data_IF_719800988286
#
_entry.id   IF_719800988286
#
_cell.length_a   1.000
_cell.length_b   1.000
_cell.length_c   1.000
_cell.angle_alpha   90.00
_cell.angle_beta   90.00
_cell.angle_gamma   90.00
#
_symmetry.space_group_name_H-M   'P 1'
#
loop_
_entity.id
_entity.type
_entity.pdbx_description
1 polymer ?
#
# COMPACT_ATOMS: atom_id res chain seq x y z
N UNK A 1 -8.77 -35.11 24.35
CA UNK A 1 -9.00 -33.84 25.56
C UNK A 1 -8.34 -33.36 27.01
N UNK A 2 -7.41 -32.25 26.67
CA UNK A 2 -6.82 -31.65 27.55
C UNK A 2 -5.55 -30.83 27.13
N UNK A 3 -5.43 -29.78 27.13
CA UNK A 3 -4.46 -28.99 26.45
C UNK A 3 -4.72 -27.99 25.20
N UNK A 4 -6.17 -27.70 24.64
CA UNK A 4 -6.91 -26.74 24.41
C UNK A 4 -6.55 -25.27 24.64
N UNK A 5 -5.04 -24.79 25.20
CA UNK A 5 -5.52 -23.94 25.53
C UNK A 5 -4.74 -22.98 24.51
N UNK A 6 -5.51 -21.94 23.84
CA UNK A 6 -5.55 -21.00 23.30
C UNK A 6 -4.26 -20.07 23.90
N UNK A 7 -3.20 -20.05 22.95
CA UNK A 7 -1.80 -19.53 22.95
C UNK A 7 -2.04 -18.62 21.92
N UNK A 8 -3.75 -18.02 22.34
CA UNK A 8 -3.87 -16.49 21.62
C UNK A 8 -3.07 -16.00 23.67
N UNK A 9 -1.62 -16.48 23.73
CA UNK A 9 -0.36 -15.87 24.35
C UNK A 9 -0.87 -14.03 24.30
N UNK A 10 -1.69 -13.22 25.16
CA UNK A 10 -1.31 -12.04 25.22
C UNK A 10 0.10 -11.49 25.35
N UNK A 11 0.78 -12.49 25.72
CA UNK A 11 2.17 -12.63 25.74
C UNK A 11 2.83 -11.85 24.90
N UNK A 12 2.61 -12.50 23.58
CA UNK A 12 3.41 -12.21 21.94
C UNK A 12 2.65 -11.41 20.81
N UNK A 13 1.75 -10.42 21.78
CA UNK A 13 1.34 -9.00 21.18
C UNK A 13 2.56 -8.44 20.59
N UNK A 14 2.89 -8.08 19.26
CA UNK A 14 4.09 -6.84 18.94
C UNK A 14 3.17 -4.96 19.14
N UNK A 15 1.94 -5.30 19.58
CA UNK A 15 1.06 -4.05 19.91
C UNK A 15 1.74 -3.69 21.17
N UNK A 16 2.29 -4.33 22.44
CA UNK A 16 3.20 -4.08 23.46
C UNK A 16 4.41 -3.10 23.15
N UNK A 17 5.41 -3.33 21.86
CA UNK A 17 5.77 -2.58 21.68
C UNK A 17 5.90 -1.37 21.17
N UNK A 18 6.20 -0.30 21.95
CA UNK A 18 5.37 0.86 21.98
C UNK A 18 5.92 1.92 19.96
N UNK A 19 7.29 1.19 19.77
CA UNK A 19 7.37 1.62 18.30
C UNK A 19 6.54 0.95 17.19
N UNK A 20 6.09 -0.26 17.69
CA UNK A 20 5.12 -0.67 16.53
C UNK A 20 4.34 -0.29 16.80
N UNK A 21 3.21 0.22 17.77
CA UNK A 21 1.56 0.39 17.67
C UNK A 21 1.64 1.87 17.27
N UNK A 22 2.52 2.55 17.55
CA UNK A 22 2.24 3.94 16.96
C UNK A 22 2.72 3.84 15.14
N UNK A 23 3.74 2.75 14.87
CA UNK A 23 3.72 2.77 13.43
C UNK A 23 2.64 2.47 13.09
N UNK A 24 1.89 1.50 12.95
CA UNK A 24 0.49 0.42 12.90
C UNK A 24 -0.74 1.47 12.77
N UNK A 25 -0.65 2.75 13.79
CA UNK A 25 -1.48 3.43 13.72
C UNK A 25 -1.31 4.68 12.63
N UNK A 26 -0.27 5.02 12.58
CA UNK A 26 0.51 6.09 11.25
C UNK A 26 0.27 5.08 10.03
N UNK A 27 0.31 4.21 9.90
CA UNK A 27 0.25 3.42 8.66
C UNK A 27 -1.53 3.15 8.26
N UNK A 28 -2.18 2.58 9.08
CA UNK A 28 -3.92 2.43 8.75
C UNK A 28 -4.11 3.84 8.67
N UNK A 29 -3.99 5.03 9.27
CA UNK A 29 -4.67 6.25 8.99
C UNK A 29 -3.84 6.68 7.83
N UNK A 30 -2.28 6.95 7.43
CA UNK A 30 -2.23 6.97 6.05
C UNK A 30 -2.22 6.47 5.40
N UNK A 31 -2.69 5.39 5.06
CA UNK A 31 -3.52 4.33 4.27
C UNK A 31 -4.95 4.39 4.04
N UNK A 32 -5.86 4.67 4.73
CA UNK A 32 -7.04 5.00 4.96
C UNK A 32 -6.86 6.24 4.27
N UNK A 33 -6.49 7.54 4.12
CA UNK A 33 -5.90 8.50 3.75
C UNK A 33 -5.82 8.23 1.84
N UNK A 34 -5.05 7.50 1.76
CA UNK A 34 -4.24 7.22 0.42
C UNK A 34 -5.76 6.64 -0.60
N UNK A 35 -6.40 5.44 0.22
CA UNK A 35 -7.81 5.47 -0.44
C UNK A 35 -8.81 6.23 -0.48
N UNK A 36 -8.91 7.32 0.26
CA UNK A 36 -10.00 8.48 0.14
C UNK A 36 -9.37 8.82 -1.16
N UNK A 37 -7.64 9.57 -0.88
CA UNK A 37 -7.77 9.90 -2.64
C UNK A 37 -7.97 9.24 -3.48
N UNK A 38 -7.37 7.70 -3.63
CA UNK A 38 -7.32 7.57 -5.21
C UNK A 38 -8.81 7.16 -5.45
N UNK A 39 -9.94 7.48 -4.62
CA UNK A 39 -11.40 7.38 -4.74
C UNK A 39 -11.46 8.06 -5.17
N UNK A 40 -11.13 9.60 -5.04
CA UNK A 40 -11.79 10.76 -5.32
C UNK A 40 -10.82 11.10 -6.55
N UNK A 41 -9.65 10.83 -6.77
CA UNK A 41 -9.04 11.28 -8.07
C UNK A 41 -9.77 10.16 -9.01
N UNK A 42 -10.38 9.23 -8.97
CA UNK A 42 -11.14 8.30 -10.16
C UNK A 42 -12.22 8.98 -10.20
N UNK A 43 -12.77 9.61 -9.75
CA UNK A 43 -13.92 10.47 -10.09
C UNK A 43 -13.60 11.64 -10.30
N UNK A 44 -12.98 12.61 -9.77
CA UNK A 44 -12.30 13.57 -10.75
C UNK A 44 -12.05 13.73 -12.12
N UNK A 45 -11.27 12.71 -11.83
CA UNK A 45 -10.84 12.57 -13.57
C UNK A 45 -12.03 11.76 -14.25
N UNK A 46 -12.73 10.73 -13.95
CA UNK A 46 -14.18 11.36 -14.86
C UNK A 46 -15.02 12.39 -15.09
N UNK A 47 -15.08 13.18 -14.23
CA UNK A 47 -15.91 14.63 -14.01
C UNK A 47 -15.13 15.13 -14.81
N UNK A 48 -13.64 15.17 -14.85
CA UNK A 48 -13.15 16.12 -16.14
C UNK A 48 -12.98 16.03 -17.27
N UNK A 49 -13.59 14.55 -17.76
CA UNK A 49 -12.71 13.61 -19.17
C UNK A 49 -14.22 13.29 -19.73
N UNK A 50 -15.48 12.74 -18.67
CA UNK A 50 -16.52 12.06 -18.85
C UNK A 50 -16.13 10.66 -19.88
N UNK A 51 -14.71 10.63 -20.01
CA UNK A 51 -13.77 9.22 -20.97
C UNK A 51 -13.02 7.83 -19.77
N UNK A 52 -13.96 6.94 -20.67
CA UNK A 52 -13.11 5.71 -19.73
C UNK A 52 -11.81 5.32 -20.46
N UNK A 53 -11.20 6.45 -21.07
CA UNK A 53 -9.98 6.32 -22.28
C UNK A 53 -9.00 7.02 -21.29
N UNK A 54 -9.12 8.29 -20.92
CA UNK A 54 -8.85 8.89 -19.80
C UNK A 54 -8.67 8.48 -18.49
N UNK A 55 -9.62 7.64 -17.74
CA UNK A 55 -9.30 6.99 -16.77
C UNK A 55 -8.53 5.87 -17.12
N UNK A 56 -8.14 5.01 -17.81
CA UNK A 56 -7.20 4.22 -18.34
C UNK A 56 -5.72 4.99 -18.19
N UNK A 57 -5.53 6.26 -18.93
CA UNK A 57 -4.42 6.78 -19.02
C UNK A 57 -3.89 6.86 -17.78
N UNK A 58 -5.02 7.72 -16.69
CA UNK A 58 -4.70 8.29 -15.57
C UNK A 58 -4.60 6.67 -14.74
N UNK A 59 -5.05 5.80 -14.86
CA UNK A 59 -4.10 4.77 -13.89
C UNK A 59 -3.06 3.59 -14.30
N UNK A 60 -3.05 4.02 -16.09
CA UNK A 60 -1.50 3.77 -16.32
C UNK A 60 -0.37 4.52 -15.74
N UNK A 61 -0.67 6.17 -15.47
CA UNK A 61 0.60 6.71 -15.43
C UNK A 61 0.37 7.47 -13.91
N UNK A 62 0.05 6.89 -12.99
CA UNK A 62 -0.35 6.92 -11.55
C UNK A 62 0.36 6.09 -11.07
N UNK A 63 0.31 4.49 -11.64
CA UNK A 63 1.15 3.12 -11.78
C UNK A 63 2.51 2.91 -12.10
N UNK A 64 2.65 3.24 -13.20
CA UNK A 64 3.71 3.09 -13.97
C UNK A 64 4.90 3.77 -13.64
N UNK A 65 5.14 4.68 -13.13
CA UNK A 65 6.45 4.72 -11.90
C UNK A 65 6.46 3.58 -10.91
N UNK A 66 5.71 3.47 -10.01
CA UNK A 66 5.82 2.10 -9.10
C UNK A 66 6.59 1.10 -9.65
N UNK A 67 6.50 0.49 -10.79
CA UNK A 67 6.50 0.08 -11.49
C UNK A 67 8.50 -0.18 -11.72
N UNK A 68 8.53 0.89 -12.33
CA UNK A 68 10.11 1.23 -12.49
C UNK A 68 10.70 1.60 -11.27
N UNK A 69 10.41 2.40 -10.47
CA UNK A 69 10.79 2.74 -8.69
C UNK A 69 10.53 1.77 -8.13
N UNK A 70 9.97 0.88 -8.26
CA UNK A 70 10.42 -0.59 -6.89
C UNK A 70 12.14 -1.28 -7.39
N UNK A 71 12.14 -1.50 -8.42
CA UNK A 71 13.29 -2.13 -8.50
C UNK A 71 14.71 -0.76 -7.78
N UNK A 72 14.24 0.46 -7.93
CA UNK A 72 15.70 1.44 -7.30
C UNK A 72 15.34 1.42 -5.95
N UNK A 73 13.64 0.90 -5.37
CA UNK A 73 13.87 1.15 -3.83
C UNK A 73 14.28 0.36 -3.03
N UNK A 74 15.13 -0.70 -3.89
CA UNK A 74 16.00 -1.99 -3.03
C UNK A 74 17.61 -0.86 -2.29
N UNK A 75 17.84 -0.43 -3.84
CA UNK A 75 19.22 0.27 -3.27
C UNK A 75 19.15 0.93 -2.21
N UNK A 76 17.95 2.11 -2.58
CA UNK A 76 17.60 3.08 -1.41
C UNK A 76 17.43 3.01 -0.43
N UNK A 77 16.96 1.95 0.13
CA UNK A 77 15.79 0.91 1.31
C UNK A 77 17.58 0.47 2.02
N UNK A 78 18.46 -0.02 0.90
CA UNK A 78 19.58 -0.39 1.80
C UNK A 78 20.99 0.25 2.17
N UNK A 79 20.91 0.94 1.34
CA UNK A 79 21.64 2.58 1.34
C UNK A 79 21.48 3.80 2.75
N UNK A 80 20.36 3.56 2.60
CA UNK A 80 20.57 5.06 3.57
C UNK A 80 19.50 4.66 4.96
N UNK A 81 19.81 5.27 5.79
CA UNK A 81 18.71 5.32 7.56
C UNK A 81 17.49 4.70 6.66
N UNK A 82 16.90 3.68 6.80
CA UNK A 82 15.52 3.57 6.63
C UNK A 82 14.22 4.31 7.39
N UNK A 83 14.64 4.49 8.71
CA UNK A 83 14.00 5.33 9.64
C UNK A 83 13.77 7.08 8.80
N UNK A 84 14.80 7.59 8.83
CA UNK A 84 15.21 8.78 7.83
C UNK A 84 14.29 8.93 6.49
N UNK A 85 15.03 7.39 5.76
CA UNK A 85 14.44 7.93 4.01
C UNK A 85 12.83 8.01 4.38
N UNK A 86 12.11 6.99 4.72
CA UNK A 86 10.57 6.93 5.48
C UNK A 86 10.16 8.18 5.83
N UNK A 87 10.63 9.04 6.52
CA UNK A 87 10.59 10.12 7.22
C UNK A 87 10.36 11.03 6.20
N UNK A 88 11.78 10.84 5.26
CA UNK A 88 11.60 11.92 4.16
C UNK A 88 10.30 11.58 3.71
N UNK A 89 9.84 10.57 2.63
CA UNK A 89 8.94 9.73 1.90
C UNK A 89 7.78 10.34 2.17
N UNK A 90 7.37 9.80 3.81
CA UNK A 90 6.25 10.57 4.36
C UNK A 90 5.93 11.93 5.14
N UNK A 91 6.59 12.73 4.83
CA UNK A 91 6.67 14.57 4.28
C UNK A 91 6.88 14.89 2.93
N UNK A 92 7.13 13.79 1.66
CA UNK A 92 6.99 14.39 0.56
C UNK A 92 5.17 14.09 -0.33
N UNK A 93 5.08 13.15 0.55
CA UNK A 93 3.49 12.25 0.30
C UNK A 93 2.52 13.60 0.59
N UNK A 94 2.79 14.43 2.11
CA UNK A 94 1.92 15.44 1.49
C UNK A 94 1.76 16.25 0.67
N UNK A 95 2.54 16.84 0.13
CA UNK A 95 2.52 17.86 -0.65
C UNK A 95 1.65 17.41 -2.21
N UNK A 96 1.53 16.41 -2.98
CA UNK A 96 0.57 16.11 -4.05
C UNK A 96 -0.74 16.09 -3.55
N UNK A 97 -1.32 15.49 -2.58
CA UNK A 97 -2.65 15.53 -2.15
C UNK A 97 -3.30 17.33 -1.72
N UNK A 98 -1.73 17.43 -1.45
CA UNK A 98 -2.50 19.32 -0.75
C UNK A 98 -1.88 20.36 -1.75
N UNK A 99 -1.74 20.52 -2.93
CA UNK A 99 -1.81 20.48 -4.08
C UNK A 99 -2.96 20.29 -5.07
N UNK A 100 -3.58 19.12 -4.65
CA UNK A 100 -4.91 19.00 -5.30
C UNK A 100 -5.24 19.25 -4.82
N UNK A 101 -5.66 18.99 -3.74
CA UNK A 101 -6.63 19.71 -2.84
C UNK A 101 -7.05 21.62 -3.02
N UNK A 102 -5.97 22.07 -3.03
CA UNK A 102 -6.04 23.62 -3.65
C UNK A 102 -6.55 23.69 -4.61
N UNK A 103 -6.03 23.22 -6.00
CA UNK A 103 -6.27 23.21 -7.20
C UNK A 103 -7.49 22.77 -7.41
N UNK A 104 -8.31 21.53 -7.09
CA UNK A 104 -9.48 21.11 -6.78
C UNK A 104 -10.50 22.37 -6.10
N UNK A 105 -10.05 22.62 -4.60
CA UNK A 105 -11.12 24.08 -4.02
C UNK A 105 -11.08 25.27 -5.09
N UNK A 106 -10.18 25.55 -6.21
CA UNK A 106 -10.55 26.93 -6.71
C UNK A 106 -10.77 26.23 -7.89
N UNK A 107 -11.73 25.55 -8.45
CA UNK A 107 -11.75 25.05 -9.68
C UNK A 107 -10.73 25.05 -10.86
N UNK A 108 -9.31 25.14 -10.50
CA UNK A 108 -8.32 25.36 -11.45
C UNK A 108 -7.76 23.90 -12.30
N UNK A 109 -8.19 23.09 -11.95
CA UNK A 109 -7.44 21.23 -11.99
C UNK A 109 -8.27 21.32 -13.08
N UNK A 110 -7.03 20.81 -13.86
CA UNK A 110 -7.06 19.59 -14.82
C UNK A 110 -6.61 18.85 -14.85
N UNK A 111 -7.14 17.67 -16.04
CA UNK A 111 -6.83 16.00 -16.22
C UNK A 111 -5.02 16.09 -15.82
N UNK A 112 -4.20 16.69 -16.85
CA UNK A 112 -2.95 16.94 -16.92
C UNK A 112 -2.60 16.95 -15.33
N UNK A 113 -3.14 17.91 -14.57
CA UNK A 113 -2.05 17.98 -13.10
C UNK A 113 -3.19 17.18 -12.48
N UNK A 114 -3.82 16.36 -12.49
CA UNK A 114 -4.74 15.74 -11.49
C UNK A 114 -3.36 13.93 -11.55
N UNK A 115 -3.54 13.98 -13.18
CA UNK A 115 -2.41 12.60 -13.87
C UNK A 115 -0.73 13.01 -12.91
N UNK A 116 -0.23 14.08 -13.22
CA UNK A 116 1.20 14.19 -12.77
C UNK A 116 1.48 14.18 -11.73
N UNK A 117 0.59 14.66 -10.32
CA UNK A 117 0.36 14.66 -9.13
C UNK A 117 -0.07 13.21 -8.57
N UNK A 118 -0.45 11.94 -9.71
CA UNK A 118 -1.04 11.17 -9.14
C UNK A 118 0.19 10.14 -9.34
N UNK A 119 1.42 10.86 -10.42
CA UNK A 119 2.68 9.82 -11.12
C UNK A 119 3.51 10.55 -10.07
N UNK A 120 3.18 11.57 -9.54
CA UNK A 120 4.33 12.19 -8.26
C UNK A 120 4.18 10.92 -7.08
N UNK A 121 2.86 11.10 -6.94
CA UNK A 121 2.43 9.90 -5.74
C UNK A 121 2.74 8.66 -5.90
N UNK A 122 2.31 8.06 -7.05
CA UNK A 122 3.12 6.83 -7.57
C UNK A 122 4.90 6.67 -7.48
N UNK A 123 5.36 7.87 -7.61
CA UNK A 123 7.06 7.53 -7.67
C UNK A 123 7.25 7.63 -6.16
N UNK A 124 6.62 8.26 -5.37
CA UNK A 124 6.89 8.46 -3.57
C UNK A 124 6.52 6.71 -2.88
N UNK A 125 5.22 6.52 -3.58
CA UNK A 125 4.92 4.95 -3.40
C UNK A 125 5.59 4.00 -3.44
N UNK A 126 6.33 3.99 -4.42
CA UNK A 126 7.69 2.95 -4.90
C UNK A 126 8.60 2.68 -4.14
N UNK A 127 9.02 4.20 -3.30
CA UNK A 127 9.59 3.35 -2.05
C UNK A 127 8.90 3.60 -0.78
N UNK A 128 7.44 3.82 -0.53
CA UNK A 128 6.91 3.76 0.77
C UNK A 128 6.81 2.56 0.69
N UNK A 129 5.98 1.86 0.10
CA UNK A 129 5.55 0.38 0.30
C UNK A 129 6.51 -0.61 0.86
N UNK A 130 7.61 -0.17 0.04
CA UNK A 130 8.74 -1.76 0.62
C UNK A 130 9.29 -1.09 1.72
N UNK A 131 9.88 0.04 1.87
CA UNK A 131 10.24 0.53 3.12
C UNK A 131 9.68 0.12 3.88
N UNK A 132 8.04 0.74 4.26
CA UNK A 132 7.29 0.24 5.50
C UNK A 132 7.62 -1.31 5.79
N UNK A 133 7.39 -1.99 5.13
CA UNK A 133 7.56 -3.34 5.39
C UNK A 133 8.97 -4.11 5.68
N UNK A 134 9.95 -3.72 5.03
CA UNK A 134 11.31 -3.50 5.82
C UNK A 134 11.60 -3.30 6.91
N UNK A 135 10.69 -1.94 6.97
CA UNK A 135 11.04 -1.14 8.32
C UNK A 135 10.10 -1.76 10.06
N UNK A 136 9.69 -2.52 9.84
CA UNK A 136 8.77 -3.58 10.39
C UNK A 136 9.60 -4.31 11.47
N UNK A 137 10.57 -5.20 10.78
CA UNK A 137 11.61 -5.49 10.50
C UNK A 137 12.66 -5.07 11.53
N UNK A 138 12.56 -4.33 11.65
CA UNK A 138 13.66 -3.07 12.20
C UNK A 138 13.09 -2.70 13.97
N UNK A 139 11.72 -2.73 13.67
CA UNK A 139 10.89 -2.10 15.14
C UNK A 139 10.56 -3.32 15.84
N UNK A 140 10.26 -4.62 15.01
CA UNK A 140 9.63 -6.06 16.26
C UNK A 140 10.93 -6.77 16.03
N UNK A 141 10.99 -7.56 17.33
CA UNK A 141 11.65 -8.80 17.19
C UNK A 141 11.03 -9.59 16.37
N UNK A 142 12.65 -10.90 15.75
CA UNK A 142 11.90 -11.41 15.07
C UNK A 142 10.99 -12.92 15.51
N UNK A 143 10.87 -12.84 16.77
CA UNK A 143 9.57 -14.10 17.00
C UNK A 143 8.54 -13.22 17.14
N UNK A 144 8.31 -11.76 16.45
CA UNK A 144 7.10 -11.00 16.27
C UNK A 144 6.73 -10.77 15.02
N UNK A 145 7.61 -11.10 14.00
CA UNK A 145 7.84 -10.38 12.85
C UNK A 145 6.62 -11.25 12.03
N UNK A 146 6.26 -12.18 12.16
CA UNK A 146 4.93 -13.01 10.82
C UNK A 146 3.61 -12.21 11.78
N UNK A 147 3.72 -12.05 12.78
CA UNK A 147 2.43 -11.50 13.01
C UNK A 147 2.56 -9.96 13.15
N UNK A 148 3.25 -9.26 13.18
CA UNK A 148 3.43 -7.87 13.25
C UNK A 148 2.85 -7.57 11.53
N UNK A 149 3.36 -8.40 10.27
CA UNK A 149 3.37 -8.32 9.54
C UNK A 149 2.05 -8.50 8.99
N UNK A 150 1.04 -9.77 9.59
CA UNK A 150 -0.41 -9.89 9.94
C UNK A 150 -1.25 -8.58 10.21
N UNK A 151 -0.71 -7.54 10.87
CA UNK A 151 -1.19 -6.89 11.46
C UNK A 151 -0.85 -5.69 10.44
N UNK A 152 -0.14 -5.19 9.70
CA UNK A 152 -0.31 -4.88 8.86
C UNK A 152 -0.71 -5.72 7.42
N UNK A 153 -0.99 -6.27 7.06
CA UNK A 153 -1.79 -6.89 5.93
C UNK A 153 -3.56 -6.20 6.57
N UNK A 154 -3.76 -6.58 7.64
CA UNK A 154 -4.82 -6.68 8.27
C UNK A 154 -5.49 -5.01 8.13
N UNK A 155 -4.04 -4.08 8.38
CA UNK A 155 -4.62 -2.39 8.60
C UNK A 155 -4.69 -1.71 6.84
N UNK A 156 -3.57 -2.54 6.19
CA UNK A 156 -4.39 -2.37 4.51
C UNK A 156 -5.29 -2.82 4.04
N UNK A 157 -5.85 -3.72 4.55
CA UNK A 157 -7.04 -4.50 4.17
C UNK A 157 -8.68 -3.82 4.29
N UNK A 158 -8.48 -3.53 5.37
CA UNK A 158 -9.30 -2.41 6.56
C UNK A 158 -9.62 -0.89 5.61
N UNK A 159 -8.11 -0.42 5.58
CA UNK A 159 -8.02 0.71 5.25
C UNK A 159 -8.64 1.11 3.57
N UNK A 160 -8.21 -0.09 2.46
CA UNK A 160 -8.80 -0.36 1.41
C UNK A 160 -10.55 -0.74 1.28
N UNK A 161 -10.94 -1.15 2.33
CA UNK A 161 -12.34 -0.81 2.29
C UNK A 161 -13.02 0.40 3.01
N UNK A 162 -12.57 0.80 4.27
CA UNK A 162 -12.81 2.49 4.71
C UNK A 162 -12.83 3.34 3.75
N UNK A 163 -11.42 3.55 2.78
CA UNK A 163 -11.13 4.61 2.35
C UNK A 163 -12.63 4.76 1.38
N UNK A 164 -12.68 4.40 -0.09
CA UNK A 164 -14.03 4.71 -0.96
C UNK A 164 -15.11 4.83 0.03
N UNK A 165 -15.18 3.76 1.08
CA UNK A 165 -16.82 4.13 1.88
C UNK A 165 -16.63 5.71 2.41
N UNK A 166 -15.27 6.63 2.64
CA UNK A 166 -15.72 7.68 3.49
C UNK A 166 -15.50 9.02 2.45
N UNK A 167 -14.78 8.38 1.22
CA UNK A 167 -14.55 9.25 0.45
C UNK A 167 -15.96 9.04 -0.62
N UNK A 168 -16.78 8.15 -0.03
CA UNK A 168 -17.94 8.71 -1.34
C UNK A 168 -19.05 9.24 -0.45
N UNK A 169 -18.79 9.26 1.13
CA UNK A 169 -19.66 10.15 2.39
C UNK A 169 -19.04 11.19 2.26
N UNK A 170 -17.59 11.41 2.04
CA UNK A 170 -17.17 13.32 1.53
C UNK A 170 -17.47 13.76 1.03
N UNK A 171 -17.73 13.16 -0.45
CA UNK A 171 -18.34 13.59 -1.99
C UNK A 171 -20.05 14.03 -1.65
N UNK A 172 -20.22 13.03 -1.42
CA UNK A 172 -21.72 13.09 -1.11
C UNK A 172 -22.61 14.20 -0.31
N UNK A 173 -21.83 14.32 0.83
CA UNK A 173 -22.25 15.95 1.71
C UNK A 173 -21.67 16.76 1.67
N UNK A 174 -20.27 16.94 1.62
CA UNK A 174 -19.10 17.44 1.28
C UNK A 174 -18.93 18.08 0.50
N UNK A 175 -17.45 18.36 0.01
CA UNK A 175 -16.96 18.69 -1.82
C UNK A 175 -15.52 18.00 -1.73
N UNK A 176 -15.30 17.60 -3.09
CA UNK A 176 -14.26 16.06 -3.78
C UNK A 176 -12.58 17.02 -3.14
N UNK A 177 -12.96 18.24 -3.07
CA UNK A 177 -11.48 19.09 -2.60
C UNK A 177 -10.46 17.90 -0.78
N UNK A 178 -12.19 18.19 -0.44
CA UNK A 178 -11.92 17.56 1.59
C UNK A 178 -11.14 16.14 1.16
N UNK A 179 -11.35 15.01 0.80
CA UNK A 179 -10.88 14.09 0.49
C UNK A 179 -9.47 13.92 -0.05
N UNK A 180 -8.58 15.07 -0.69
CA UNK A 180 -7.18 15.27 -0.83
C UNK A 180 -6.41 15.54 0.61
N UNK A 181 -7.45 17.07 1.15
CA UNK A 181 -6.97 17.46 2.48
C UNK A 181 -6.95 16.49 3.58
N UNK A 182 -8.03 15.57 3.74
CA UNK A 182 -7.56 14.38 4.61
C UNK A 182 -6.57 13.35 4.50
N UNK A 183 -6.14 13.40 2.92
CA UNK A 183 -5.33 12.49 3.03
C UNK A 183 -3.78 13.18 2.90
N UNK A 184 -3.32 14.19 3.30
CA UNK A 184 -2.50 15.51 3.04
C UNK A 184 -2.61 15.09 4.99
N UNK A 185 -3.47 15.40 5.17
CA UNK A 185 -3.37 15.41 7.16
C UNK A 185 -3.02 13.85 7.55
N UNK A 186 -3.29 13.27 6.71
CA UNK A 186 -3.43 11.76 7.42
C UNK A 186 -1.72 11.57 7.59
N UNK A 187 -0.73 11.93 6.77
CA UNK A 187 0.54 11.48 6.56
C UNK A 187 0.78 12.78 7.78
N UNK A 188 0.61 13.34 7.99
CA UNK A 188 1.57 14.49 9.25
C UNK A 188 1.90 13.68 10.67
N UNK A 189 0.53 13.11 11.46
CA UNK A 189 1.05 12.23 12.44
C UNK A 189 2.10 11.12 11.84
N UNK A 190 2.10 10.77 11.01
CA UNK A 190 3.01 9.37 10.51
C UNK A 190 4.12 10.00 10.57
N UNK A 191 4.23 11.25 10.11
CA UNK A 191 5.63 12.08 9.72
C UNK A 191 6.38 12.15 11.52
N UNK A 192 5.29 12.85 11.70
CA UNK A 192 5.74 13.42 13.60
C UNK A 192 6.34 12.01 14.20
N UNK A 193 5.07 11.23 14.23
CA UNK A 193 5.62 9.67 14.59
C UNK A 193 7.54 9.20 14.37
N UNK A 194 7.13 8.82 12.93
CA UNK A 194 8.75 8.68 12.00
C UNK A 194 9.97 9.45 12.92
N UNK A 195 9.91 10.82 12.90
CA UNK A 195 10.70 11.63 13.26
C UNK A 195 11.24 12.17 14.81
N UNK A 196 10.48 11.87 15.30
CA UNK A 196 9.99 12.11 16.75
C UNK A 196 10.45 11.25 18.13
N UNK A 197 9.40 10.44 18.01
CA UNK A 197 9.65 9.36 18.77
C UNK A 197 10.14 7.91 18.58
N UNK A 198 10.04 6.99 17.27
CA UNK A 198 10.78 6.26 16.85
C UNK A 198 12.61 6.16 17.40
N UNK A 199 12.77 6.02 18.36
CA UNK A 199 14.38 5.76 18.69
C UNK A 199 15.32 5.05 17.98
N UNK A 200 14.77 3.85 17.39
CA UNK A 200 15.29 2.75 17.37
C UNK A 200 15.95 2.57 16.03
N UNK A 201 17.68 2.72 15.87
CA UNK A 201 17.98 2.35 14.59
C UNK A 201 19.67 1.33 15.09
N UNK A 202 19.15 0.43 14.61
CA UNK A 202 20.83 -0.17 14.20
C UNK A 202 21.19 0.87 13.12
N UNK A 203 22.35 1.69 13.31
CA UNK A 203 23.01 2.15 12.08
C UNK A 203 24.15 1.40 11.91
N UNK A 204 23.07 0.98 10.54
CA UNK A 204 23.66 0.41 9.76
C UNK A 204 24.98 1.69 8.83
N UNK A 205 25.90 1.42 9.34
CA UNK A 205 26.76 2.04 8.42
C UNK A 205 26.88 2.38 6.91
N UNK A 206 26.51 3.87 6.15
CA UNK A 206 26.96 4.13 5.30
C UNK A 206 27.65 3.24 4.05
N UNK A 207 27.20 2.32 3.47
CA UNK A 207 28.09 1.17 2.76
C UNK A 207 28.56 2.40 1.73
N UNK A 208 29.92 3.00 1.40
CA UNK A 208 29.89 3.87 -0.25
C UNK A 208 29.85 3.19 -0.79
N UNK A 209 29.20 3.27 -1.96
CA UNK A 209 28.88 2.16 -3.03
C UNK A 209 29.79 2.65 -4.16
N UNK A 210 30.87 1.36 -4.20
CA UNK A 210 31.96 1.68 -5.38
C UNK A 210 31.20 1.76 -6.85
N UNK A 211 31.74 2.19 -7.61
CA UNK A 211 30.90 2.06 -9.21
C UNK A 211 31.01 1.52 -9.77
N UNK A 212 29.92 0.15 -9.15
CA UNK A 212 30.39 -1.45 -9.92
C UNK A 212 28.99 -2.14 -8.95
N UNK A 213 28.72 -1.58 -7.28
CA UNK A 213 28.25 -2.50 -7.20
C UNK A 213 26.75 -2.68 -7.13
N UNK A 214 26.13 -1.97 -8.14
CA UNK A 214 24.95 -1.71 -8.91
C UNK A 214 24.97 -2.75 -9.27
N UNK A 215 25.52 -3.04 -10.55
CA UNK A 215 25.72 -4.08 -11.29
C UNK A 215 25.83 -5.48 -11.05
N UNK A 216 26.87 -5.42 -9.97
CA UNK A 216 27.10 -6.64 -8.89
C UNK A 216 26.37 -7.27 -8.49
N UNK A 217 24.94 -6.74 -7.60
CA UNK A 217 23.85 -6.82 -6.94
C UNK A 217 22.62 -7.33 -7.66
N UNK A 218 22.74 -6.66 -9.05
CA UNK A 218 21.82 -7.14 -9.97
C UNK A 218 22.36 -8.85 -10.55
N UNK A 219 23.59 -8.92 -10.63
CA UNK A 219 24.45 -9.94 -11.49
C UNK A 219 23.64 -10.93 -10.05
N UNK A 220 23.99 -10.47 -8.96
CA UNK A 220 23.83 -11.82 -7.76
C UNK A 220 22.36 -12.26 -7.38
N UNK A 221 21.60 -11.05 -7.57
CA UNK A 221 20.09 -11.70 -7.68
C UNK A 221 19.85 -12.38 -8.74
N UNK A 222 20.22 -12.38 -9.99
CA UNK A 222 20.21 -13.16 -10.85
C UNK A 222 20.58 -14.63 -11.02
N UNK A 223 22.07 -14.54 -10.57
CA UNK A 223 22.94 -15.86 -10.21
C UNK A 223 21.89 -16.53 -9.22
N UNK A 224 21.33 -15.36 -7.97
CA UNK A 224 20.66 -16.05 -7.19
C UNK A 224 19.27 -16.78 -7.18
N UNK A 225 18.45 -16.16 -8.10
CA UNK A 225 17.52 -16.63 -8.83
C UNK A 225 17.74 -17.69 -9.86
N UNK A 226 18.62 -18.19 -10.21
CA UNK A 226 19.10 -19.52 -10.83
C UNK A 226 19.27 -20.21 -10.47
N UNK A 227 20.05 -20.18 -9.29
CA UNK A 227 20.48 -21.38 -8.42
C UNK A 227 19.00 -21.84 -7.82
N UNK A 228 18.54 -20.69 -7.02
CA UNK A 228 17.14 -21.21 -6.28
C UNK A 228 16.00 -21.01 -7.13
N UNK A 229 15.99 -22.50 -7.77
CA UNK A 229 14.73 -22.30 -8.61
C UNK A 229 13.23 -22.55 -7.93
N UNK A 230 13.45 -22.82 -6.95
CA UNK A 230 12.00 -23.12 -5.85
C UNK A 230 11.63 -21.74 -5.54
N UNK A 231 12.17 -20.80 -5.58
CA UNK A 231 11.90 -19.30 -5.01
C UNK A 231 11.55 -18.67 -6.59
N UNK A 232 12.25 -18.66 -7.84
CA UNK A 232 11.91 -18.48 -8.85
C UNK A 232 10.44 -18.84 -9.05
N UNK A 233 10.22 -20.19 -8.99
CA UNK A 233 8.60 -20.74 -9.58
C UNK A 233 7.54 -20.10 -8.63
N UNK A 234 7.96 -19.60 -6.86
CA UNK A 234 6.94 -18.89 -6.35
C UNK A 234 6.87 -17.58 -6.81
N UNK A 235 7.86 -16.82 -7.59
CA UNK A 235 7.72 -15.54 -7.59
C UNK A 235 6.94 -15.24 -8.71
N UNK A 236 7.29 -16.69 -10.02
CA UNK A 236 6.79 -16.72 -11.78
C UNK A 236 5.35 -16.90 -11.39
N UNK A 237 4.92 -18.05 -10.46
CA UNK A 237 3.80 -18.31 -10.12
C UNK A 237 2.33 -16.89 -9.21
N UNK A 238 3.53 -16.60 -8.60
CA UNK A 238 2.74 -14.99 -7.66
C UNK A 238 2.89 -14.35 -8.73
N UNK A 239 3.41 -14.06 -9.66
CA UNK A 239 3.34 -12.85 -11.04
C UNK A 239 2.25 -13.62 -11.61
N UNK A 240 2.43 -14.60 -12.28
CA UNK A 240 0.92 -14.97 -13.27
C UNK A 240 -0.54 -15.13 -12.62
N UNK A 241 -0.54 -15.13 -11.07
CA UNK A 241 -1.77 -15.15 -10.55
C UNK A 241 -2.32 -13.40 -10.24
N UNK A 242 -1.21 -12.68 -10.11
CA UNK A 242 -1.38 -11.61 -9.54
C UNK A 242 -1.64 -10.56 -11.25
N UNK A 243 -1.59 -10.86 -12.00
CA UNK A 243 -1.21 -10.68 -13.56
C UNK A 243 -2.88 -10.84 -14.34
N UNK A 244 -3.10 -11.98 -14.56
CA UNK A 244 -3.97 -12.40 -14.73
C UNK A 244 -5.51 -12.95 -13.81
N UNK A 245 -4.91 -13.10 -12.86
CA UNK A 245 -6.16 -13.40 -11.13
C UNK A 245 -6.72 -12.13 -10.95
N UNK A 246 -6.16 -10.88 -10.62
CA UNK A 246 -6.53 -9.47 -10.42
C UNK A 246 -7.31 -9.27 -11.28
N UNK A 247 -7.08 -9.43 -12.69
CA UNK A 247 -7.41 -8.93 -13.63
C UNK A 247 -9.12 -9.15 -13.86
N UNK A 248 -9.45 -10.36 -13.57
CA UNK A 248 -10.49 -11.29 -12.69
C UNK A 248 -11.60 -10.40 -12.14
N UNK A 249 -11.13 -9.76 -11.26
CA UNK A 249 -11.89 -8.92 -10.46
C UNK A 249 -12.08 -8.24 -10.86
N UNK A 250 -11.30 -7.25 -11.84
CA UNK A 250 -11.61 -5.89 -11.81
C UNK A 250 -12.61 -5.63 -13.20
N UNK A 251 -12.30 -6.87 -13.93
CA UNK A 251 -13.55 -7.02 -15.05
C UNK A 251 -14.80 -7.47 -14.18
N UNK A 252 -15.31 -7.64 -13.31
CA UNK A 252 -16.18 -8.34 -12.76
C UNK A 252 -17.51 -7.19 -12.35
N UNK A 253 -17.27 -6.14 -12.74
CA UNK A 253 -18.20 -4.93 -12.81
C UNK A 253 -18.81 -5.51 -14.57
N UNK A 254 -18.33 -5.41 -15.33
CA UNK A 254 -18.18 -5.54 -16.72
C UNK A 254 -19.32 -7.29 -17.10
N UNK A 255 -18.50 -8.43 -16.18
CA UNK A 255 -19.42 -9.56 -16.94
C UNK A 255 -20.57 -9.39 -15.82
N UNK A 256 -20.91 -8.71 -14.96
CA UNK A 256 -22.57 -8.65 -13.80
C UNK A 256 -23.02 -7.60 -15.04
N UNK A 257 -22.49 -6.87 -15.70
CA UNK A 257 -23.48 -5.39 -16.34
C UNK A 257 -23.92 -6.85 -17.77
N UNK A 258 -23.50 -7.28 -18.54
CA UNK A 258 -23.35 -8.50 -19.71
C UNK A 258 -24.27 -9.16 -19.52
N UNK A 259 -24.52 -9.86 -18.12
CA UNK A 259 -25.00 -11.62 -17.75
C UNK A 259 -26.39 -11.13 -17.04
N UNK A 260 -26.54 -9.98 -16.19
CA UNK A 260 -27.44 -9.36 -15.12
C UNK A 260 -28.23 -7.72 -15.59
N UNK A 261 -27.60 -7.45 -16.53
CA UNK A 261 -27.58 -5.91 -17.33
C UNK A 261 -27.22 -4.94 -16.38
N UNK A 262 -27.80 -3.94 -15.14
CA UNK A 262 -27.89 -2.69 -14.21
C UNK A 262 -27.49 -3.53 -13.08
N UNK A 263 -26.94 -4.72 -12.68
CA UNK A 263 -26.80 -5.91 -11.52
C UNK A 263 -26.24 -5.63 -10.52
N UNK A 264 -26.12 -4.21 -9.96
CA UNK A 264 -25.49 -3.34 -9.10
C UNK A 264 -25.62 -4.18 -7.96
N UNK A 265 -26.75 -4.91 -6.99
CA UNK A 265 -27.25 -5.64 -6.11
C UNK A 265 -26.07 -7.11 -6.31
N UNK A 266 -26.14 -7.49 -7.75
CA UNK A 266 -25.68 -8.91 -8.12
C UNK A 266 -24.03 -8.44 -7.78
N UNK A 267 -23.40 -7.63 -8.29
CA UNK A 267 -21.92 -7.32 -8.36
C UNK A 267 -21.20 -6.85 -6.71
N UNK A 268 -22.43 -6.33 -5.97
CA UNK A 268 -22.45 -6.03 -4.33
C UNK A 268 -21.88 -7.61 -3.97
N UNK A 269 -23.00 -8.18 -4.21
CA UNK A 269 -23.00 -9.47 -3.58
C UNK A 269 -22.02 -10.63 -3.78
N UNK A 270 -21.52 -10.81 -5.04
CA UNK A 270 -20.00 -10.97 -5.70
C UNK A 270 -18.94 -10.54 -5.11
N UNK A 271 -18.83 -9.33 -5.12
CA UNK A 271 -17.62 -8.73 -4.22
C UNK A 271 -17.83 -9.18 -2.85
N UNK A 272 -18.42 -8.70 -2.02
CA UNK A 272 -18.93 -9.31 -0.59
C UNK A 272 -18.49 -10.81 -0.49
N UNK A 273 -18.89 -11.87 -1.36
CA UNK A 273 -18.35 -13.64 -1.12
C UNK A 273 -16.36 -13.02 -1.31
N UNK A 274 -16.29 -12.35 -2.53
CA UNK A 274 -14.35 -12.38 -2.32
C UNK A 274 -14.41 -11.73 -1.17
N UNK A 275 -14.40 -10.75 -0.34
CA UNK A 275 -13.93 -10.03 0.92
C UNK A 275 -14.04 -11.08 1.77
N UNK A 276 -15.32 -11.42 1.93
CA UNK A 276 -15.38 -13.01 3.26
C UNK A 276 -14.11 -14.13 2.57
N UNK A 277 -14.05 -14.52 1.37
CA UNK A 277 -13.25 -15.49 1.55
C UNK A 277 -11.88 -14.83 1.36
N UNK A 278 -11.51 -13.52 1.52
CA UNK A 278 -9.96 -12.70 1.66
C UNK A 278 -10.08 -13.00 3.42
N UNK A 279 -11.06 -12.54 3.86
CA UNK A 279 -11.14 -12.45 5.36
C UNK A 279 -11.01 -14.08 5.87
N UNK A 280 -11.57 -15.14 5.40
CA UNK A 280 -11.43 -16.27 5.88
C UNK A 280 -10.07 -17.25 5.18
N UNK A 281 -9.48 -16.36 4.39
CA UNK A 281 -8.15 -17.37 3.97
C UNK A 281 -7.06 -16.47 4.93
N UNK A 282 -7.20 -15.08 5.21
CA UNK A 282 -6.10 -14.61 6.14
C UNK A 282 -6.39 -15.26 7.42
N UNK A 283 -7.69 -15.51 7.98
CA UNK A 283 -7.46 -16.25 9.17
C UNK A 283 -7.49 -17.32 9.04
N UNK A 284 -7.60 -18.51 8.14
CA UNK A 284 -7.31 -19.48 8.10
C UNK A 284 -5.62 -19.70 8.15
N UNK A 285 -4.72 -18.70 7.06
CA UNK A 285 -3.37 -18.58 7.33
C UNK A 285 -3.11 -18.18 8.48
N UNK A 286 -3.60 -17.23 9.12
CA UNK A 286 -3.39 -16.85 10.84
C UNK A 286 -3.38 -18.28 11.64
N UNK A 287 -4.47 -19.62 11.23
CA UNK A 287 -4.56 -20.38 12.37
C UNK A 287 -4.03 -21.66 11.63
N UNK A 288 -2.99 -21.46 10.34
CA UNK A 288 -2.97 -23.10 9.73
C UNK A 288 -1.35 -22.81 9.65
N UNK A 289 -0.80 -22.38 11.11
CA UNK A 289 0.74 -22.09 11.65
C UNK A 289 1.20 -23.79 11.15
N UNK A 290 2.04 -23.41 9.94
CA UNK A 290 3.26 -24.43 9.46
C UNK A 290 3.84 -25.48 10.29
N UNK A 291 3.88 -26.91 10.22
CA UNK A 291 4.22 -27.75 11.21
C UNK A 291 5.60 -27.72 10.15
N UNK A 292 6.80 -26.76 9.95
CA UNK A 292 7.84 -27.36 9.17
C UNK A 292 8.73 -26.43 10.35
#
# INVERSE_FOLDING_TARGET
MKNFKLSLSLEDNPLKIKDFRFFIIGHFVSFTGSWIQNTAQIWLVYELTWSALYLGIFNFLSSFPTIIFTFISGILIDLFNRRKLLSLVAFFSIFPPLILGILTQFKLVTFWQVTFLAFLSGCLSALDVPLRQVFISEIVPMKFLTKALSFQALSFNTARILGPFFAGLIISYGSLYQCFYMNALSFIPFFIFLTFFIKTTKQKEIKKIEKGEIKKSYKEVYEFLKREKKILNVIISTANFTIFGATAIILLPIIVHKIHGKGGKEFAFLSSILGLGAIFGATLVIFWKTNQ
#
